data_IF_026902669285
#
_entry.id   IF_026902669285
#
_cell.length_a   1.000
_cell.length_b   1.000
_cell.length_c   1.000
_cell.angle_alpha   90.00
_cell.angle_beta   90.00
_cell.angle_gamma   90.00
#
_symmetry.space_group_name_H-M   'P 1'
#
loop_
_entity.id
_entity.type
_entity.pdbx_description
1 polymer ?
#
# COMPACT_ATOMS: atom_id res chain seq x y z
N UNK A 1 -4.11 12.18 -30.99
CA UNK A 1 -5.12 11.65 -30.62
C UNK A 1 -4.45 9.65 -29.85
N UNK A 2 -3.42 9.50 -30.66
CA UNK A 2 -2.75 7.67 -30.13
C UNK A 2 -1.61 8.42 -28.63
N UNK A 3 -0.81 9.16 -28.64
CA UNK A 3 0.20 9.84 -28.20
C UNK A 3 -0.97 10.39 -26.40
N UNK A 4 -1.76 10.97 -27.19
CA UNK A 4 -2.73 11.71 -25.56
C UNK A 4 -3.42 10.57 -24.90
N UNK A 5 -3.73 8.92 -25.51
CA UNK A 5 -4.22 8.20 -24.78
C UNK A 5 -2.80 7.89 -23.81
N UNK A 6 -1.54 7.24 -24.65
CA UNK A 6 -0.78 6.82 -23.54
C UNK A 6 -0.65 7.60 -22.48
N UNK A 7 -0.18 8.90 -23.13
CA UNK A 7 0.06 9.90 -21.90
C UNK A 7 -0.74 9.65 -21.00
N UNK A 8 -1.62 9.75 -21.17
CA UNK A 8 -3.18 9.46 -19.62
C UNK A 8 -3.09 8.07 -19.28
N UNK A 9 -2.81 7.41 -20.50
CA UNK A 9 -2.79 5.89 -19.19
C UNK A 9 -1.60 5.91 -18.48
N UNK A 10 -0.36 6.34 -19.44
CA UNK A 10 1.10 6.13 -18.14
C UNK A 10 0.48 7.20 -17.00
N UNK A 11 -0.06 8.09 -17.48
CA UNK A 11 -0.19 9.03 -15.73
C UNK A 11 -1.08 8.57 -15.02
N UNK A 12 -2.54 8.10 -15.46
CA UNK A 12 -2.96 7.16 -14.71
C UNK A 12 -2.21 6.09 -13.76
N UNK A 13 -1.52 5.16 -14.50
CA UNK A 13 -0.89 4.22 -13.96
C UNK A 13 0.26 4.81 -12.95
N UNK A 14 1.14 5.86 -12.79
CA UNK A 14 1.61 6.63 -12.44
C UNK A 14 1.11 7.29 -10.71
N UNK A 15 -0.22 7.89 -11.04
CA UNK A 15 -0.69 8.53 -10.22
C UNK A 15 -1.15 7.31 -8.78
N UNK A 16 -1.62 6.02 -9.78
CA UNK A 16 -2.87 4.96 -8.49
C UNK A 16 -1.55 4.25 -8.11
N UNK A 17 -0.44 4.02 -8.86
CA UNK A 17 0.91 3.13 -8.66
C UNK A 17 0.32 1.97 -9.09
N UNK A 18 -0.58 2.18 -9.59
CA UNK A 18 -0.83 0.56 -9.94
C UNK A 18 0.21 -0.29 -10.34
N UNK A 19 1.73 -0.13 -10.99
CA UNK A 19 2.66 -0.86 -11.58
C UNK A 19 3.32 -1.83 -10.25
N UNK A 20 2.94 -1.40 -9.02
CA UNK A 20 3.24 -2.02 -7.93
C UNK A 20 2.36 -3.57 -7.67
N UNK A 21 1.28 -3.96 -9.09
CA UNK A 21 0.08 -5.01 -8.48
C UNK A 21 0.47 -5.74 -9.60
N UNK A 22 1.55 -4.89 -11.19
CA UNK A 22 1.50 -5.90 -12.46
C UNK A 22 2.58 -7.06 -11.79
N UNK A 23 2.02 -8.06 -12.80
CA UNK A 23 3.10 -9.15 -12.89
C UNK A 23 4.14 -9.10 -13.53
N UNK A 24 5.00 -9.74 -13.92
CA UNK A 24 6.28 -9.61 -14.85
C UNK A 24 6.27 -8.89 -16.16
N UNK A 25 5.05 -9.64 -16.81
CA UNK A 25 4.41 -9.51 -18.27
C UNK A 25 4.17 -8.24 -18.52
N UNK A 26 3.02 -7.41 -17.58
CA UNK A 26 2.72 -6.55 -17.69
C UNK A 26 4.34 -5.22 -17.17
N UNK A 27 4.72 -5.43 -16.54
CA UNK A 27 5.83 -4.53 -16.15
C UNK A 27 6.85 -4.63 -17.39
N UNK A 28 7.17 -5.74 -18.09
CA UNK A 28 8.55 -5.39 -19.36
C UNK A 28 7.04 -4.84 -20.39
N UNK A 29 5.84 -4.88 -20.78
CA UNK A 29 5.09 -4.18 -21.57
C UNK A 29 4.95 -2.56 -21.47
N UNK A 30 4.64 -2.17 -19.87
CA UNK A 30 4.82 -0.88 -19.54
C UNK A 30 6.35 -0.28 -19.61
N UNK A 31 6.89 -0.71 -19.31
CA UNK A 31 8.66 -0.73 -19.25
C UNK A 31 8.84 0.03 -20.82
N UNK A 32 8.57 -0.93 -21.85
CA UNK A 32 8.57 -0.92 -23.11
C UNK A 32 7.60 0.33 -23.90
N UNK A 33 6.36 0.57 -23.24
CA UNK A 33 5.74 1.67 -23.39
C UNK A 33 6.14 2.79 -22.96
N UNK A 34 6.94 3.01 -21.81
CA UNK A 34 7.36 4.20 -21.58
C UNK A 34 8.71 4.76 -21.99
N UNK A 35 9.67 3.83 -22.49
CA UNK A 35 10.35 3.78 -22.89
C UNK A 35 10.22 4.52 -24.49
N UNK A 36 9.40 4.13 -25.44
CA UNK A 36 8.78 4.27 -26.53
C UNK A 36 8.31 5.84 -26.58
N UNK A 37 7.36 6.21 -25.70
CA UNK A 37 6.78 7.56 -24.96
C UNK A 37 7.84 8.35 -24.96
N UNK A 38 8.78 8.40 -23.74
CA UNK A 38 9.42 9.59 -23.38
C UNK A 38 10.84 9.55 -24.70
N UNK A 39 11.09 8.74 -25.59
CA UNK A 39 11.73 9.13 -26.71
C UNK A 39 10.95 9.69 -27.90
N UNK A 40 9.73 9.55 -28.00
CA UNK A 40 9.08 10.55 -28.77
C UNK A 40 8.64 11.72 -29.14
N UNK A 41 9.15 12.20 -27.92
CA UNK A 41 8.83 13.26 -26.98
C UNK A 41 7.28 14.57 -27.34
N UNK A 42 7.08 14.59 -26.47
CA UNK A 42 5.35 14.98 -26.30
C UNK A 42 5.45 16.41 -25.92
N UNK A 43 5.10 17.44 -26.61
CA UNK A 43 5.32 18.88 -26.63
C UNK A 43 3.97 19.24 -25.27
N UNK A 44 3.28 18.13 -24.90
CA UNK A 44 2.28 18.19 -23.95
C UNK A 44 1.89 18.00 -22.38
N UNK A 45 3.18 17.08 -22.78
CA UNK A 45 4.10 16.60 -21.24
C UNK A 45 4.55 17.41 -20.52
N UNK A 46 4.40 18.20 -19.74
CA UNK A 46 4.84 19.29 -18.23
C UNK A 46 6.27 18.39 -17.65
N UNK A 47 7.19 19.04 -17.59
CA UNK A 47 8.27 19.00 -16.92
C UNK A 47 8.17 17.89 -15.74
N UNK A 48 6.96 18.26 -14.63
CA UNK A 48 6.57 17.81 -13.50
C UNK A 48 6.50 16.72 -13.70
N UNK A 49 5.56 16.09 -14.67
CA UNK A 49 4.93 14.72 -14.95
C UNK A 49 6.02 13.76 -15.59
N UNK A 50 6.79 14.50 -16.52
CA UNK A 50 8.02 14.08 -17.07
C UNK A 50 8.44 13.63 -16.15
N UNK A 51 9.59 13.86 -14.89
CA UNK A 51 9.85 13.51 -13.83
C UNK A 51 9.23 12.40 -13.21
N UNK A 52 7.74 12.78 -12.52
CA UNK A 52 7.11 11.99 -12.04
C UNK A 52 7.01 10.22 -12.98
N UNK A 53 7.07 10.46 -14.49
CA UNK A 53 7.18 9.12 -14.89
C UNK A 53 8.76 8.74 -15.05
N UNK A 54 9.63 9.32 -15.27
CA UNK A 54 10.89 9.15 -14.95
C UNK A 54 11.38 8.15 -13.77
N UNK A 55 10.80 8.71 -12.66
CA UNK A 55 10.00 8.15 -10.87
C UNK A 55 9.90 6.96 -11.23
N UNK A 56 8.69 6.35 -11.98
CA UNK A 56 7.88 5.43 -12.33
C UNK A 56 8.79 4.45 -12.92
N UNK A 57 9.42 4.45 -14.38
CA UNK A 57 10.72 4.30 -14.97
C UNK A 57 11.50 3.41 -13.77
N UNK A 58 12.16 4.21 -13.20
CA UNK A 58 12.95 3.67 -11.89
C UNK A 58 12.58 2.46 -11.28
N UNK A 59 11.66 2.56 -10.54
CA UNK A 59 10.49 1.57 -9.81
C UNK A 59 10.34 0.53 -10.49
N UNK A 60 9.91 0.46 -12.04
CA UNK A 60 9.89 -0.86 -12.86
C UNK A 60 11.43 -1.43 -13.29
N UNK A 61 12.34 -0.44 -13.15
CA UNK A 61 13.57 -1.17 -13.62
C UNK A 61 14.04 -2.10 -12.13
N UNK A 62 13.66 -1.54 -11.11
CA UNK A 62 13.95 -1.96 -9.46
C UNK A 62 12.96 -3.41 -9.67
N UNK A 63 12.17 -3.62 -9.85
CA UNK A 63 11.52 -4.48 -9.86
C UNK A 63 11.26 -5.09 -10.89
N UNK A 64 12.19 -5.40 -12.25
CA UNK A 64 12.42 -6.16 -13.43
C UNK A 64 13.84 -6.42 -12.99
N UNK A 65 14.61 -6.21 -11.92
CA UNK A 65 15.87 -6.61 -11.73
C UNK A 65 17.29 -6.15 -12.47
N UNK A 66 16.57 -4.52 -13.64
CA UNK A 66 17.51 -4.04 -14.33
C UNK A 66 18.22 -3.02 -13.82
N UNK A 67 19.10 -3.44 -12.85
CA UNK A 67 20.54 -2.54 -12.17
C UNK A 67 20.91 -1.58 -12.34
N UNK A 68 21.19 -2.02 -14.10
CA UNK A 68 22.07 -1.21 -14.51
C UNK A 68 21.22 0.16 -15.32
N UNK A 69 20.56 -0.09 -15.70
CA UNK A 69 19.07 0.84 -16.74
C UNK A 69 18.83 1.70 -15.18
N UNK A 70 18.38 1.17 -14.37
CA UNK A 70 17.72 1.65 -12.84
C UNK A 70 19.02 3.07 -12.51
N UNK A 71 20.28 2.53 -12.56
CA UNK A 71 21.75 3.41 -12.30
C UNK A 71 21.45 4.39 -13.11
N UNK A 72 21.43 3.97 -14.46
CA UNK A 72 21.21 5.46 -15.67
C UNK A 72 20.28 6.14 -15.20
N UNK A 73 18.74 5.83 -15.34
CA UNK A 73 17.32 6.65 -14.67
C UNK A 73 18.11 7.57 -13.39
N UNK A 74 18.96 6.74 -12.55
CA UNK A 74 19.20 7.65 -11.29
C UNK A 74 19.59 8.81 -11.37
N UNK A 75 21.37 8.56 -12.34
CA UNK A 75 22.36 9.23 -12.84
C UNK A 75 21.43 10.83 -13.54
N UNK A 76 20.38 10.55 -14.44
CA UNK A 76 20.04 11.43 -15.11
C UNK A 76 18.93 12.31 -14.10
N UNK A 77 18.10 11.82 -13.31
CA UNK A 77 17.78 12.96 -12.02
C UNK A 77 18.99 13.06 -11.23
N UNK A 78 19.80 12.36 -10.85
CA UNK A 78 21.04 13.64 -9.86
C UNK A 78 21.35 14.68 -10.92
N UNK A 79 21.40 14.40 -11.74
CA UNK A 79 22.32 15.35 -12.80
C UNK A 79 21.25 17.04 -13.15
N UNK A 80 19.87 16.56 -13.12
CA UNK A 80 18.92 17.94 -13.42
C UNK A 80 17.96 18.02 -11.48
N UNK A 81 18.38 17.14 -10.43
CA UNK A 81 17.62 17.69 -9.59
C UNK A 81 18.73 17.78 -8.04
N UNK A 82 19.64 17.54 -8.23
CA UNK A 82 20.96 17.53 -7.20
C UNK A 82 20.95 16.24 -6.69
N UNK A 83 21.81 16.16 -5.78
CA UNK A 83 21.74 14.75 -5.26
C UNK A 83 20.73 15.15 -3.28
N UNK A 84 20.42 15.80 -3.09
CA UNK A 84 20.10 16.54 -1.67
C UNK A 84 18.52 16.19 -1.38
N UNK A 85 17.71 15.80 -2.69
CA UNK A 85 16.29 15.50 -2.62
C UNK A 85 16.38 14.47 -2.03
N UNK A 86 14.91 14.12 -1.09
CA UNK A 86 14.76 13.13 -0.31
C UNK A 86 14.29 12.25 -1.58
N UNK A 87 13.78 12.64 -2.68
CA UNK A 87 13.64 11.44 -3.42
C UNK A 87 15.09 10.43 -4.26
N UNK A 88 15.86 11.46 -4.03
CA UNK A 88 17.28 11.05 -4.76
C UNK A 88 17.76 10.11 -3.38
N UNK A 89 17.33 10.57 -2.46
CA UNK A 89 17.97 10.04 -0.52
C UNK A 89 17.36 9.00 -1.07
N UNK A 90 15.82 8.35 -1.35
CA UNK A 90 15.13 7.66 -1.49
C UNK A 90 15.81 6.20 -2.59
N UNK A 91 15.70 6.92 -4.00
CA UNK A 91 16.38 6.18 -4.91
C UNK A 91 17.84 5.16 -4.72
N UNK A 92 18.79 6.16 -4.12
CA UNK A 92 20.20 5.66 -3.81
C UNK A 92 20.18 4.86 -2.67
N UNK A 93 19.59 4.46 -1.87
CA UNK A 93 18.95 3.91 -0.30
C UNK A 93 18.27 2.46 -1.62
N UNK A 94 17.68 2.52 -2.09
CA UNK A 94 17.18 1.56 -3.36
C UNK A 94 17.90 0.62 -4.10
N UNK A 95 18.59 1.63 -4.78
CA UNK A 95 19.78 0.58 -5.23
C UNK A 95 21.05 0.50 -4.54
N UNK A 96 21.31 0.67 -3.36
CA UNK A 96 21.94 0.03 -2.25
C UNK A 96 21.33 -1.21 -1.93
N UNK A 97 20.06 -1.61 -1.80
CA UNK A 97 19.15 -2.49 -1.48
C UNK A 97 19.36 -3.47 -2.54
N UNK A 98 19.47 -3.09 -3.85
CA UNK A 98 19.12 -3.91 -4.73
C UNK A 98 20.64 -4.86 -5.51
N UNK A 99 21.52 -4.09 -4.67
CA UNK A 99 22.98 -4.53 -4.96
C UNK A 99 23.36 -5.55 -3.76
N UNK A 100 22.40 -5.66 -3.15
CA UNK A 100 22.41 -6.38 -1.93
C UNK A 100 23.43 -5.99 -0.49
N UNK A 101 23.55 -4.66 -0.45
CA UNK A 101 24.25 -3.88 0.34
C UNK A 101 23.35 -3.12 1.22
N UNK A 102 22.34 -4.11 2.17
CA UNK A 102 21.53 -3.31 2.94
C UNK A 102 22.02 -2.85 3.99
N UNK A 103 23.64 -3.21 4.77
CA UNK A 103 23.92 -2.11 5.97
C UNK A 103 24.29 -1.03 5.22
N UNK A 104 24.85 -0.78 3.98
CA UNK A 104 25.36 0.25 3.31
C UNK A 104 24.06 1.60 3.22
N UNK A 105 23.15 0.78 3.08
CA UNK A 105 21.70 1.68 3.14
C UNK A 105 21.30 2.07 4.22
N UNK A 106 21.70 1.26 5.46
CA UNK A 106 21.15 2.17 7.03
C UNK A 106 21.91 2.66 7.24
N UNK A 107 23.04 2.42 7.24
CA UNK A 107 24.22 3.04 7.62
C UNK A 107 23.99 4.93 7.13
N UNK A 108 23.77 4.70 5.56
CA UNK A 108 23.53 6.07 4.67
C UNK A 108 22.51 6.51 5.12
N UNK A 109 21.30 6.13 5.14
CA UNK A 109 19.90 7.03 6.06
C UNK A 109 20.48 7.48 7.19
N UNK A 110 20.72 6.40 8.09
CA UNK A 110 21.31 6.82 9.65
C UNK A 110 21.68 8.05 9.63
N UNK A 111 22.83 8.31 9.28
CA UNK A 111 23.38 9.29 9.07
C UNK A 111 23.20 10.07 8.36
N UNK A 112 22.52 10.47 7.42
CA UNK A 112 20.96 11.62 7.15
C UNK A 112 20.47 12.25 8.23
N UNK A 113 19.77 10.74 8.71
CA UNK A 113 18.86 11.75 9.97
C UNK A 113 19.62 12.12 11.12
N UNK A 114 20.64 11.86 11.94
CA UNK A 114 21.56 12.27 12.74
C UNK A 114 21.96 13.43 12.62
N UNK A 115 22.70 13.68 11.45
CA UNK A 115 23.47 14.47 10.99
C UNK A 115 23.07 16.02 10.14
N UNK A 116 22.62 16.00 9.09
CA UNK A 116 22.12 16.48 8.02
C UNK A 116 20.58 17.14 8.50
N UNK A 117 19.78 15.83 8.79
CA UNK A 117 18.04 16.53 8.75
C UNK A 117 17.53 16.80 10.27
N UNK A 118 17.20 17.93 10.65
CA UNK A 118 16.13 18.43 11.59
C UNK A 118 14.98 18.36 11.28
N UNK A 119 14.39 17.23 12.19
CA UNK A 119 12.76 16.55 11.59
C UNK A 119 11.38 18.15 11.67
N UNK A 120 11.96 19.51 12.38
CA UNK A 120 11.45 20.51 12.49
C UNK A 120 11.86 21.20 11.30
N UNK A 121 12.75 21.37 10.40
CA UNK A 121 13.01 22.45 9.69
C UNK A 121 12.18 21.40 7.96
N UNK A 122 12.58 20.27 8.23
CA UNK A 122 12.11 19.70 6.65
C UNK A 122 11.73 18.03 7.20
N UNK A 123 10.32 18.55 7.99
CA UNK A 123 9.60 16.96 8.33
C UNK A 123 9.29 16.03 7.03
N UNK A 124 8.97 16.73 5.93
CA UNK A 124 8.88 15.37 4.26
C UNK A 124 9.49 14.39 4.33
N UNK A 125 10.74 15.40 4.50
CA UNK A 125 11.94 14.34 4.06
C UNK A 125 12.45 13.69 5.03
N UNK A 126 12.69 14.24 6.27
CA UNK A 126 12.77 13.39 7.32
C UNK A 126 11.75 12.09 7.49
N UNK A 127 10.44 12.26 7.42
CA UNK A 127 9.54 10.82 7.56
C UNK A 127 9.72 10.67 6.55
N UNK A 128 9.89 10.71 5.28
CA UNK A 128 10.18 9.63 4.05
C UNK A 128 11.13 8.76 4.29
N UNK A 129 12.47 9.33 4.71
CA UNK A 129 13.79 8.51 4.93
C UNK A 129 13.59 7.86 6.28
N UNK A 130 13.10 8.14 7.50
CA UNK A 130 12.91 7.84 8.17
C UNK A 130 11.87 6.17 8.04
N UNK A 131 10.67 6.05 7.17
CA UNK A 131 9.70 5.17 6.60
C UNK A 131 10.71 4.23 5.92
N UNK A 132 11.85 5.03 4.90
CA UNK A 132 12.62 4.14 4.01
C UNK A 132 13.39 3.14 5.34
N UNK A 133 14.08 3.77 6.10
CA UNK A 133 14.70 2.87 7.08
C UNK A 133 14.49 2.41 7.28
N UNK A 134 12.96 2.31 8.40
CA UNK A 134 12.33 1.26 8.94
C UNK A 134 11.91 0.08 7.92
N UNK A 135 11.21 0.66 6.73
CA UNK A 135 11.59 -0.60 5.44
C UNK A 135 12.66 -1.70 5.32
N UNK A 136 13.72 -0.58 5.27
CA UNK A 136 15.03 -1.52 4.99
C UNK A 136 15.59 -2.65 6.14
N UNK A 137 15.18 -2.03 7.51
CA UNK A 137 15.69 -2.47 8.86
C UNK A 137 14.29 -3.80 9.16
N UNK A 138 13.27 -3.93 8.71
CA UNK A 138 12.03 -5.48 8.43
C UNK A 138 12.42 -5.97 7.55
N UNK A 139 12.49 -5.85 6.24
CA UNK A 139 13.42 -6.79 5.08
C UNK A 139 14.64 -7.39 5.64
N UNK A 140 15.51 -6.61 6.83
CA UNK A 140 16.44 -7.09 7.30
C UNK A 140 16.58 -8.54 8.40
N UNK A 141 16.93 -9.51 8.07
CA UNK A 141 16.59 -10.84 9.22
C UNK A 141 16.83 -10.88 10.46
N UNK A 142 17.32 -9.29 11.14
CA UNK A 142 18.19 -9.35 12.17
C UNK A 142 17.09 -8.57 13.00
N UNK A 143 16.02 -8.00 13.11
CA UNK A 143 15.39 -6.97 13.75
C UNK A 143 13.93 -8.03 14.04
N UNK A 144 13.72 -7.83 15.36
CA UNK A 144 12.45 -8.61 15.81
C UNK A 144 10.98 -7.91 15.31
N UNK A 145 10.09 -8.28 15.40
CA UNK A 145 8.72 -7.11 15.15
C UNK A 145 8.65 -6.33 16.25
N UNK A 146 9.09 -6.40 17.37
CA UNK A 146 8.73 -5.96 18.55
C UNK A 146 9.94 -4.81 18.37
N UNK A 147 10.89 -4.69 17.79
CA UNK A 147 12.24 -3.61 17.97
C UNK A 147 11.46 -2.61 16.53
N UNK A 148 10.99 -3.34 15.29
CA UNK A 148 10.52 -1.95 14.28
C UNK A 148 8.96 -1.69 14.76
N UNK A 149 8.21 -2.25 15.79
CA UNK A 149 7.11 -1.64 16.07
C UNK A 149 7.34 -0.36 17.14
N UNK A 150 8.96 -0.22 18.02
CA UNK A 150 8.99 0.63 18.54
C UNK A 150 9.32 1.62 18.04
N UNK A 151 10.03 1.55 16.87
CA UNK A 151 10.83 2.62 15.62
C UNK A 151 9.36 3.28 15.56
N UNK A 152 8.25 2.45 14.75
CA UNK A 152 7.27 2.92 14.29
C UNK A 152 6.48 3.89 15.26
N UNK A 153 6.13 3.46 16.18
CA UNK A 153 5.34 4.32 17.33
C UNK A 153 5.83 5.69 17.79
N UNK A 154 7.09 5.55 18.14
CA UNK A 154 8.12 6.46 17.97
C UNK A 154 8.32 7.93 17.13
N UNK A 155 7.98 7.24 15.76
CA UNK A 155 7.47 8.54 14.22
C UNK A 155 6.55 8.44 14.44
N UNK A 156 5.24 7.86 14.82
CA UNK A 156 3.98 7.87 14.59
C UNK A 156 3.54 9.17 15.89
N UNK A 157 4.31 9.36 16.86
CA UNK A 157 4.35 9.95 18.42
C UNK A 157 4.91 11.42 17.31
N UNK A 158 6.03 11.62 16.76
CA UNK A 158 6.22 12.86 16.03
C UNK A 158 5.41 13.09 14.60
N UNK A 159 4.49 11.99 13.82
CA UNK A 159 4.41 12.29 12.90
C UNK A 159 2.51 12.00 13.07
N UNK A 160 1.63 12.22 14.00
CA UNK A 160 0.19 11.82 14.16
C UNK A 160 -0.49 12.00 13.15
N UNK A 161 -0.19 12.81 12.36
CA UNK A 161 -1.23 12.83 11.13
C UNK A 161 -0.55 11.86 10.36
N UNK A 162 0.65 11.59 10.18
CA UNK A 162 0.42 10.03 8.81
C UNK A 162 -0.29 9.09 9.02
N UNK A 163 -1.22 9.10 8.49
CA UNK A 163 -1.80 7.89 8.14
C UNK A 163 -1.38 6.39 7.40
N UNK A 164 0.04 6.47 6.72
CA UNK A 164 0.83 5.58 7.07
C UNK A 164 1.59 4.26 7.54
N UNK A 165 2.08 5.39 8.63
CA UNK A 165 2.64 5.02 10.15
C UNK A 165 1.50 4.31 10.64
N UNK A 166 0.35 5.04 11.08
CA UNK A 166 -0.58 4.34 11.65
C UNK A 166 -1.19 3.30 10.79
N UNK A 167 -1.13 3.04 9.77
CA UNK A 167 -1.62 1.54 8.80
C UNK A 167 -0.51 0.59 9.29
N UNK A 168 0.76 1.01 8.92
CA UNK A 168 1.80 -0.33 9.54
C UNK A 168 1.76 -0.60 10.74
N UNK A 169 2.02 0.54 11.88
CA UNK A 169 1.87 -0.10 13.17
C UNK A 169 0.61 -1.42 13.31
N UNK A 170 -0.60 -1.15 12.48
CA UNK A 170 -1.76 -2.02 12.72
C UNK A 170 -1.40 -3.16 11.94
N UNK A 171 -0.86 -3.28 10.80
CA UNK A 171 -0.26 -4.54 10.22
C UNK A 171 0.72 -5.21 11.78
N UNK A 172 1.50 -4.56 11.69
CA UNK A 172 2.63 -5.12 13.06
C UNK A 172 1.50 -5.89 13.94
N UNK A 173 0.93 -5.16 14.52
CA UNK A 173 -0.05 -5.63 15.76
C UNK A 173 -0.33 -6.71 15.46
N UNK A 174 -1.52 -6.63 14.17
CA UNK A 174 -1.95 -7.71 13.89
C UNK A 174 -1.61 -8.92 13.57
N UNK A 175 0.17 -9.07 13.15
CA UNK A 175 0.73 -10.53 12.75
C UNK A 175 0.82 -10.91 14.15
N UNK A 176 0.99 -10.01 14.91
CA UNK A 176 1.64 -10.17 16.43
C UNK A 176 0.25 -10.72 17.63
N UNK A 177 -0.81 -10.73 16.82
CA UNK A 177 -2.18 -11.21 17.02
C UNK A 177 -2.71 -10.25 18.45
N UNK A 178 -2.23 -8.96 18.46
CA UNK A 178 -2.72 -7.50 19.35
C UNK A 178 -3.89 -6.94 18.41
N UNK A 179 -4.85 -7.49 18.45
CA UNK A 179 -5.84 -7.07 17.45
C UNK A 179 -6.35 -6.03 18.04
N UNK A 180 -6.94 -5.72 19.49
CA UNK A 180 -7.77 -4.57 19.88
C UNK A 180 -6.21 -3.51 19.52
N UNK A 181 -5.06 -3.77 19.52
CA UNK A 181 -4.27 -2.65 19.26
C UNK A 181 -4.51 -2.06 17.16
N UNK A 182 -4.31 -3.03 16.84
CA UNK A 182 -4.41 -2.78 15.69
C UNK A 182 -5.89 -2.27 15.19
N UNK A 183 -6.95 -2.48 15.70
CA UNK A 183 -8.08 -1.53 15.30
C UNK A 183 -7.86 -0.57 15.32
N UNK A 184 -7.52 -0.09 17.12
CA UNK A 184 -6.83 1.40 17.79
C UNK A 184 -6.39 1.96 16.86
N UNK A 185 -5.10 1.50 15.36
CA UNK A 185 -4.15 2.00 15.05
C UNK A 185 -4.94 1.94 13.89
N UNK A 186 -5.82 1.25 13.45
CA UNK A 186 -6.78 1.41 11.82
C UNK A 186 -7.72 2.70 12.36
N UNK A 187 -8.25 3.47 13.63
CA UNK A 187 -9.18 3.68 13.65
C UNK A 187 -8.40 5.34 13.69
N UNK A 188 -7.06 5.31 13.96
CA UNK A 188 -6.71 6.72 13.50
C UNK A 188 -6.48 6.77 12.24
N UNK A 189 -5.89 6.03 11.72
CA UNK A 189 -6.01 5.97 10.11
C UNK A 189 -7.15 6.45 9.39
N UNK A 190 -8.53 5.99 9.88
CA UNK A 190 -9.83 6.61 9.22
C UNK A 190 -9.82 8.22 10.13
N UNK A 191 -9.35 8.23 11.13
CA UNK A 191 -10.15 10.16 11.38
C UNK A 191 -8.77 11.11 10.36
N UNK A 192 -7.44 10.60 10.12
CA UNK A 192 -7.21 11.13 9.10
C UNK A 192 -7.68 10.96 7.36
N UNK A 193 -7.73 9.56 7.34
CA UNK A 193 -8.74 9.55 6.10
C UNK A 193 -10.22 8.58 5.97
N UNK A 194 -11.17 9.83 6.41
CA UNK A 194 -12.12 9.05 6.62
C UNK A 194 -12.88 8.17 5.70
N UNK A 195 -12.81 8.62 4.17
CA UNK A 195 -13.09 7.79 2.86
C UNK A 195 -12.67 6.94 2.74
N UNK A 196 -11.04 6.07 3.65
CA UNK A 196 -10.26 4.86 3.01
C UNK A 196 -11.09 3.80 3.40
N UNK A 197 -11.87 3.58 2.02
CA UNK A 197 -12.62 1.93 2.03
C UNK A 197 -11.95 0.43 2.26
N UNK A 198 -10.68 0.69 1.99
CA UNK A 198 -9.36 -0.31 2.23
C UNK A 198 -9.30 -0.30 3.51
N UNK A 199 -9.28 0.97 4.57
CA UNK A 199 -9.09 0.90 5.72
C UNK A 199 -10.39 0.14 6.84
N UNK A 200 -11.33 0.50 6.40
CA UNK A 200 -12.92 0.03 6.98
C UNK A 200 -12.38 -1.36 6.51
N UNK A 201 -12.84 -2.52 4.88
CA UNK A 201 -12.00 -3.39 5.07
C UNK A 201 -11.09 -4.14 5.96
N UNK A 202 -10.05 -3.28 6.25
CA UNK A 202 -8.96 -3.89 7.31
C UNK A 202 -9.45 -4.11 8.72
N UNK A 203 -10.19 -2.88 9.10
CA UNK A 203 -10.75 -2.73 10.27
C UNK A 203 -11.94 -3.40 10.46
N UNK A 204 -12.91 -3.96 9.77
CA UNK A 204 -13.70 -5.19 10.03
C UNK A 204 -12.79 -6.45 9.90
N UNK A 205 -12.15 -6.69 9.10
CA UNK A 205 -10.98 -7.84 8.91
C UNK A 205 -10.74 -8.22 10.52
N UNK A 206 -10.19 -7.19 11.20
CA UNK A 206 -9.09 -7.09 12.05
C UNK A 206 -10.05 -7.41 13.66
N UNK A 207 -11.42 -6.92 13.34
CA UNK A 207 -12.37 -7.43 14.65
C UNK A 207 -13.09 -8.67 14.28
N UNK A 208 -13.04 -8.78 13.23
CA UNK A 208 -13.77 -10.15 12.73
C UNK A 208 -12.83 -11.14 13.60
N UNK A 209 -11.16 -11.45 13.58
CA UNK A 209 -10.64 -12.05 14.49
C UNK A 209 -10.07 -11.76 15.63
N UNK A 210 -10.28 -10.28 15.97
CA UNK A 210 -10.62 -10.25 17.83
C UNK A 210 -11.77 -11.29 17.79
N UNK A 211 -12.67 -11.17 17.76
CA UNK A 211 -14.20 -11.65 17.68
C UNK A 211 -14.12 -13.61 17.73
N UNK A 212 -13.63 -13.82 16.92
CA UNK A 212 -13.23 -15.31 16.55
C UNK A 212 -12.09 -16.08 17.96
N UNK A 213 -11.83 -14.95 18.92
CA UNK A 213 -10.61 -15.33 20.11
C UNK A 213 -11.25 -15.01 21.06
N UNK A 214 -12.94 -13.99 21.14
CA UNK A 214 -13.14 -13.35 22.24
C UNK A 214 -14.25 -14.61 22.57
N UNK A 215 -14.82 -14.05 24.02
CA UNK A 215 -16.10 -15.20 24.61
C UNK A 215 -17.16 -14.48 23.80
N UNK A 216 -18.43 -15.52 23.95
CA UNK A 216 -19.97 -15.49 23.08
C UNK A 216 -20.61 -14.37 23.28
N UNK A 217 -20.05 -13.97 24.07
CA UNK A 217 -20.84 -12.70 24.63
C UNK A 217 -20.71 -10.99 23.85
N UNK A 218 -19.33 -10.77 24.46
CA UNK A 218 -18.38 -9.99 23.32
C UNK A 218 -18.17 -10.50 21.77
N UNK A 219 -18.32 -11.82 21.44
CA UNK A 219 -17.95 -11.85 20.06
C UNK A 219 -19.10 -11.59 19.57
N UNK A 220 -20.44 -11.49 19.88
CA UNK A 220 -21.31 -10.81 18.97
C UNK A 220 -21.42 -9.72 18.79
N UNK A 221 -21.30 -8.79 19.58
CA UNK A 221 -20.81 -7.26 19.71
C UNK A 221 -19.63 -6.99 18.28
N UNK A 222 -18.29 -7.81 18.43
CA UNK A 222 -17.38 -7.54 17.49
C UNK A 222 -17.65 -7.62 16.02
N UNK A 223 -18.98 -8.80 16.18
CA UNK A 223 -19.32 -9.21 15.12
C UNK A 223 -19.82 -8.04 14.21
N UNK A 224 -20.74 -7.99 15.26
CA UNK A 224 -21.87 -6.76 14.34
C UNK A 224 -20.60 -5.11 13.99
N UNK A 225 -19.94 -4.48 15.23
CA UNK A 225 -18.95 -3.76 14.96
C UNK A 225 -18.41 -4.06 13.12
N UNK A 226 -17.54 -5.32 12.92
CA UNK A 226 -16.86 -5.92 12.03
C UNK A 226 -18.17 -5.67 10.96
N UNK A 227 -19.15 -6.50 11.13
CA UNK A 227 -19.97 -5.76 9.84
C UNK A 227 -20.54 -4.54 9.32
N UNK A 228 -20.76 -3.78 10.66
CA UNK A 228 -20.97 -2.13 10.33
C UNK A 228 -19.45 -1.59 9.39
N UNK A 229 -18.33 -2.00 9.87
CA UNK A 229 -17.22 -1.68 8.94
C UNK A 229 -17.31 -2.26 7.80
N UNK A 230 -17.32 -3.20 7.14
CA UNK A 230 -17.81 -4.29 5.59
C UNK A 230 -18.55 -3.66 5.42
N UNK A 231 -19.71 -3.16 5.55
CA UNK A 231 -20.85 -2.53 4.87
C UNK A 231 -20.11 -1.21 4.45
N UNK A 232 -19.86 -0.24 5.62
CA UNK A 232 -18.97 0.99 4.89
C UNK A 232 -18.34 0.71 3.92
N UNK A 233 -17.09 -0.15 4.08
CA UNK A 233 -16.16 -0.53 2.77
C UNK A 233 -16.95 -0.62 1.52
N UNK A 234 -18.31 -1.75 1.10
CA UNK A 234 -18.37 -2.01 -0.22
C UNK A 234 -19.32 -0.33 -0.50
N UNK A 235 -19.89 0.27 0.56
CA UNK A 235 -20.89 1.45 0.02
C UNK A 235 -19.86 2.12 -0.14
N UNK A 236 -18.59 2.76 0.23
CA UNK A 236 -17.58 3.40 -0.38
C UNK A 236 -17.15 2.92 -1.53
N UNK A 237 -16.60 1.82 -1.68
CA UNK A 237 -16.44 1.13 -2.96
C UNK A 237 -16.98 0.00 -3.31
N UNK A 238 -18.31 0.06 -4.50
CA UNK A 238 -18.52 -0.98 -4.44
C UNK A 238 -18.45 -2.55 -5.16
N UNK A 239 -17.47 -2.17 -6.14
CA UNK A 239 -16.70 -3.31 -6.19
C UNK A 239 -15.68 -3.70 -5.68
N UNK A 240 -15.70 -3.02 -4.13
CA UNK A 240 -14.53 -4.24 -3.27
C UNK A 240 -14.97 -5.41 -3.14
N UNK A 241 -14.00 -6.46 -3.49
CA UNK A 241 -13.91 -7.68 -3.38
C UNK A 241 -13.42 -8.11 -1.90
N UNK A 242 -13.06 -7.43 -1.07
CA UNK A 242 -12.57 -8.20 0.25
C UNK A 242 -14.03 -7.79 1.08
N UNK A 243 -14.65 -6.48 1.13
CA UNK A 243 -15.21 -5.84 1.38
C UNK A 243 -16.71 -6.95 1.78
N UNK A 244 -17.47 -7.51 0.01
CA UNK A 244 -18.26 -8.04 0.42
C UNK A 244 -17.95 -9.79 0.41
N UNK A 245 -16.57 -10.13 0.73
CA UNK A 245 -16.32 -11.28 1.16
C UNK A 245 -16.35 -11.31 2.78
N UNK A 246 -16.02 -9.85 3.44
CA UNK A 246 -16.07 -9.54 4.95
C UNK A 246 -18.11 -10.03 5.16
N UNK A 247 -18.36 -9.31 4.56
CA UNK A 247 -19.88 -9.27 4.85
C UNK A 247 -20.38 -10.40 4.72
N UNK A 248 -20.70 -11.01 3.84
CA UNK A 248 -20.76 -12.53 3.71
C UNK A 248 -20.59 -13.30 4.67
N UNK A 249 -19.00 -13.50 5.10
CA UNK A 249 -18.40 -14.32 6.37
C UNK A 249 -19.21 -13.98 7.30
N UNK A 250 -18.95 -12.74 7.90
CA UNK A 250 -20.00 -11.86 9.05
C UNK A 250 -21.46 -11.93 9.46
N UNK A 251 -21.81 -12.29 8.15
CA UNK A 251 -23.41 -12.27 8.13
C UNK A 251 -23.77 -13.43 8.43
N UNK A 252 -22.79 -14.75 7.35
CA UNK A 252 -23.59 -16.41 8.36
C UNK A 252 -23.16 -16.72 9.27
N UNK A 253 -21.94 -15.93 10.27
CA UNK A 253 -21.27 -16.03 11.68
C UNK A 253 -22.42 -15.57 12.81
N UNK A 254 -22.96 -14.63 12.49
CA UNK A 254 -24.46 -13.94 13.06
C UNK A 254 -24.98 -14.81 13.19
N UNK A 255 -25.48 -15.00 11.91
CA UNK A 255 -26.94 -16.15 12.34
C UNK A 255 -28.11 -16.34 12.21
N UNK A 256 -28.53 -14.70 12.23
CA UNK A 256 -29.68 -14.02 12.03
C UNK A 256 -30.69 -13.94 11.24
N UNK A 257 -32.28 -14.10 11.19
CA UNK A 257 -32.67 -14.33 9.84
C UNK A 257 -32.85 -12.26 9.15
N UNK A 258 -32.56 -11.59 9.59
CA UNK A 258 -32.79 -10.46 8.77
C UNK A 258 -30.69 -10.50 7.83
N UNK A 259 -30.19 -11.49 8.70
CA UNK A 259 -28.80 -11.78 7.08
C UNK A 259 -28.87 -12.24 6.29
N UNK A 260 -29.87 -12.98 6.18
CA UNK A 260 -30.34 -13.65 5.04
C UNK A 260 -29.81 -13.10 3.53
N UNK A 261 -30.99 -11.97 3.78
CA UNK A 261 -30.84 -10.83 2.51
C UNK A 261 -29.16 -9.87 1.94
N UNK A 262 -28.12 -9.87 3.23
CA UNK A 262 -27.04 -9.66 2.97
C UNK A 262 -26.46 -10.48 2.82
N UNK A 263 -26.13 -11.98 2.62
CA UNK A 263 -25.38 -13.14 2.30
C UNK A 263 -25.88 -13.39 0.66
N UNK A 264 -27.47 -13.29 0.24
CA UNK A 264 -27.47 -13.23 -1.22
C UNK A 264 -27.12 -11.96 -1.40
N UNK A 265 -26.96 -10.35 -1.11
CA UNK A 265 -26.86 -9.57 -1.32
C UNK A 265 -25.12 -9.65 -2.45
N UNK A 266 -24.16 -10.22 -0.95
CA UNK A 266 -23.02 -10.47 -0.83
C UNK A 266 -22.12 -11.64 -2.09
N UNK A 267 -22.70 -12.39 -1.56
CA UNK A 267 -23.34 -13.70 -2.86
C UNK A 267 -23.07 -12.69 -4.49
N UNK A 268 -24.37 -12.49 -4.70
CA UNK A 268 -24.86 -11.68 -6.08
C UNK A 268 -23.62 -10.56 -6.00
N UNK A 269 -22.85 -9.78 -5.23
CA UNK A 269 -22.09 -8.58 -5.79
C UNK A 269 -20.42 -9.72 -6.18
N UNK A 270 -19.90 -10.45 -5.46
CA UNK A 270 -19.29 -10.93 -5.67
C UNK A 270 -18.86 -12.07 -7.14
N UNK A 271 -20.24 -12.58 -7.42
CA UNK A 271 -20.24 -12.94 -8.47
C UNK A 271 -20.29 -11.90 -10.11
N UNK A 272 -20.74 -10.75 -9.85
CA UNK A 272 -20.69 -9.52 -10.45
C UNK A 272 -19.31 -9.28 -10.62
N UNK A 273 -18.57 -9.21 -9.93
CA UNK A 273 -17.04 -9.17 -9.52
C UNK A 273 -16.23 -10.29 -10.25
N UNK A 274 -16.44 -11.71 -9.94
CA UNK A 274 -16.30 -12.36 -11.22
C UNK A 274 -16.11 -12.17 -12.75
N UNK A 275 -17.49 -11.71 -12.65
CA UNK A 275 -17.73 -11.20 -14.13
C UNK A 275 -17.07 -10.46 -15.13
N UNK A 276 -16.75 -9.11 -13.91
CA UNK A 276 -16.45 -8.01 -14.56
C UNK A 276 -14.73 -7.45 -14.13
N UNK A 277 -14.11 -8.40 -13.45
CA UNK A 277 -13.04 -8.07 -12.83
C UNK A 277 -11.85 -8.77 -13.93
N UNK A 278 -10.22 -8.68 -13.41
CA UNK A 278 -8.90 -9.05 -14.13
C UNK A 278 -9.15 -10.71 -13.87
N UNK A 279 -7.95 -11.58 -14.05
CA UNK A 279 -7.68 -13.15 -13.80
C UNK A 279 -7.49 -13.21 -12.64
N UNK A 280 -7.10 -12.61 -11.44
CA UNK A 280 -6.54 -12.66 -10.26
C UNK A 280 -8.07 -12.36 -9.39
N UNK A 281 -8.53 -11.30 -9.54
CA UNK A 281 -10.16 -11.01 -8.41
C UNK A 281 -11.26 -11.76 -8.90
N UNK A 282 -11.03 -12.26 -10.33
CA UNK A 282 -12.21 -13.43 -10.45
C UNK A 282 -11.25 -14.61 -9.93
N UNK A 283 -10.06 -15.31 -9.97
CA UNK A 283 -10.26 -16.50 -9.64
C UNK A 283 -10.40 -16.54 -7.81
N UNK A 284 -9.94 -15.22 -7.52
CA UNK A 284 -10.10 -15.25 -6.22
C UNK A 284 -11.86 -15.10 -5.52
N UNK A 285 -12.83 -14.39 -6.28
CA UNK A 285 -14.36 -14.33 -6.16
C UNK A 285 -14.45 -15.53 -6.66
N UNK A 286 -14.43 -16.49 -7.05
CA UNK A 286 -14.61 -17.93 -7.37
C UNK A 286 -14.23 -19.04 -6.53
N UNK A 287 -12.93 -18.59 -6.00
CA UNK A 287 -12.73 -19.15 -4.45
C UNK A 287 -13.52 -19.07 -3.60
N UNK A 288 -13.58 -18.04 -3.46
CA UNK A 288 -14.99 -17.16 -2.00
C UNK A 288 -15.77 -18.04 -2.27
N UNK A 289 -16.28 -17.91 -3.39
CA UNK A 289 -17.77 -18.36 -3.77
C UNK A 289 -17.83 -19.78 -3.49
N UNK A 290 -17.32 -20.91 -4.03
CA UNK A 290 -17.16 -22.11 -3.96
C UNK A 290 -17.12 -22.51 -2.67
N UNK A 291 -16.58 -22.06 -1.37
CA UNK A 291 -15.89 -22.20 -0.32
C UNK A 291 -17.09 -21.40 0.59
N UNK A 292 -18.27 -20.70 0.16
CA UNK A 292 -19.79 -20.24 0.90
C UNK A 292 -20.99 -21.52 0.69
#
# INVERSE_FOLDING_TARGET
MLKDLVREKLLTIMNTKAYTQFNPEQLLQLENEMKIYMKSGDSALTEGNYFFLMEMLFYVLVYRNQDVDAQVVYNTFRDRLGENSYKMVIMKATLLQINGNDKGAIEYLENLLNDDLEYETDFVTYVSIAKKLIAIKTTSKNLSQESVLKEVVALTDKFPLDAELWWYASEIYFEMGQFEKACYCLEQVLCITPFNYACFGRLSETLYYEALRSKKQTKTELLEKALKNALRSVELSELYLKGWALVNIISRELGRNKQNDLIKLSASKLNEISAKSNNKDKITAELILNKI
#
